data_IF_979246431609
#
_entry.id   IF_979246431609
#
_cell.length_a   1.000
_cell.length_b   1.000
_cell.length_c   1.000
_cell.angle_alpha   90.00
_cell.angle_beta   90.00
_cell.angle_gamma   90.00
#
_symmetry.space_group_name_H-M   'P 1'
#
loop_
_entity.id
_entity.type
_entity.pdbx_description
1 polymer ?
#
# COMPACT_ATOMS: atom_id res chain seq x y z
N UNK A 1 3.16 -33.11 -23.55
CA UNK A 1 2.41 -32.00 -22.25
C UNK A 1 2.82 -30.75 -23.04
N UNK A 2 2.08 -29.79 -23.13
CA UNK A 2 2.20 -28.29 -23.54
C UNK A 2 2.45 -27.70 -21.79
N UNK A 3 3.14 -26.71 -22.07
CA UNK A 3 3.41 -25.96 -20.87
C UNK A 3 3.25 -24.40 -21.35
N UNK A 4 2.42 -23.90 -20.90
CA UNK A 4 1.81 -22.72 -20.63
C UNK A 4 2.34 -21.71 -19.96
N UNK A 5 3.56 -20.72 -19.83
CA UNK A 5 3.97 -19.75 -19.24
C UNK A 5 2.99 -18.89 -18.95
N UNK A 6 2.57 -18.21 -17.75
CA UNK A 6 1.77 -16.86 -17.63
C UNK A 6 2.62 -15.76 -16.81
N UNK A 7 3.41 -14.80 -17.04
CA UNK A 7 4.12 -13.76 -16.54
C UNK A 7 3.50 -12.43 -15.84
N UNK A 8 3.41 -11.92 -14.94
CA UNK A 8 3.06 -10.79 -14.60
C UNK A 8 4.17 -9.69 -13.85
N UNK A 9 5.60 -10.31 -14.40
CA UNK A 9 6.80 -9.36 -14.31
C UNK A 9 6.91 -7.93 -14.89
N UNK A 10 5.97 -7.64 -15.71
CA UNK A 10 5.71 -6.56 -16.15
C UNK A 10 4.90 -5.61 -15.42
N UNK A 11 4.06 -5.92 -14.92
CA UNK A 11 3.08 -5.28 -14.19
C UNK A 11 3.46 -5.15 -12.99
N UNK A 12 4.53 -5.85 -12.30
CA UNK A 12 5.24 -5.68 -11.16
C UNK A 12 6.30 -5.19 -11.13
N UNK A 13 7.17 -4.63 -12.43
CA UNK A 13 8.22 -3.98 -13.02
C UNK A 13 8.08 -2.38 -12.71
N UNK A 14 6.36 -2.52 -13.34
CA UNK A 14 5.85 -1.01 -13.91
C UNK A 14 5.57 -0.59 -11.90
N UNK A 15 4.46 -1.28 -11.02
CA UNK A 15 4.25 -0.96 -9.84
C UNK A 15 5.74 -0.80 -8.94
N UNK A 16 7.13 -1.33 -8.77
CA UNK A 16 8.12 -0.83 -8.39
C UNK A 16 8.73 0.19 -8.70
N UNK A 17 8.35 0.65 -10.29
CA UNK A 17 9.44 1.96 -10.61
C UNK A 17 8.37 2.98 -9.99
N UNK A 18 6.52 2.56 -9.86
CA UNK A 18 5.94 3.56 -9.50
C UNK A 18 5.80 3.82 -7.77
N UNK A 19 6.23 3.45 -7.17
CA UNK A 19 6.45 3.13 -5.63
C UNK A 19 7.93 3.91 -5.29
N UNK A 20 8.89 3.93 -6.53
CA UNK A 20 10.30 4.09 -5.92
C UNK A 20 10.25 5.81 -6.19
N UNK A 21 9.15 6.33 -7.02
CA UNK A 21 9.20 7.64 -7.47
C UNK A 21 8.37 8.41 -6.43
N UNK A 22 9.09 8.84 -6.21
CA UNK A 22 8.43 10.28 -4.89
C UNK A 22 7.86 11.15 -5.42
N UNK A 23 7.76 11.23 -6.72
CA UNK A 23 6.51 12.31 -6.67
C UNK A 23 5.37 11.73 -6.58
N UNK A 24 5.14 10.75 -6.73
CA UNK A 24 3.88 9.79 -6.36
C UNK A 24 3.04 9.66 -5.21
N UNK A 25 4.45 10.45 -4.10
CA UNK A 25 4.31 10.71 -2.50
C UNK A 25 2.59 11.72 -2.12
N UNK A 26 1.73 11.01 -1.74
CA UNK A 26 0.67 12.33 -1.27
C UNK A 26 0.72 12.20 0.12
N UNK A 27 0.56 13.12 0.54
CA UNK A 27 0.06 13.60 2.16
C UNK A 27 -1.21 12.38 2.76
N UNK A 28 -1.63 12.42 3.70
CA UNK A 28 -2.93 11.93 4.39
C UNK A 28 -4.45 13.07 3.81
N UNK A 29 -3.89 14.16 4.10
CA UNK A 29 -4.86 15.12 3.82
C UNK A 29 -5.46 15.30 2.46
N UNK A 30 -4.32 15.22 1.05
CA UNK A 30 -4.53 15.21 0.12
C UNK A 30 -5.37 14.08 -0.61
N UNK A 31 -4.84 12.74 0.27
CA UNK A 31 -5.75 11.28 0.28
C UNK A 31 -7.36 11.88 0.28
N UNK A 32 -7.35 12.40 1.22
CA UNK A 32 -8.53 13.38 1.92
C UNK A 32 -9.94 13.36 0.32
N UNK A 33 -9.03 14.53 -0.02
CA UNK A 33 -9.14 15.10 -1.45
C UNK A 33 -10.05 14.29 -2.76
N UNK A 34 -9.59 13.06 -2.89
CA UNK A 34 -9.48 12.34 -3.61
C UNK A 34 -10.75 12.20 -3.32
N UNK A 35 -11.74 11.47 -4.78
CA UNK A 35 -13.07 11.21 -5.11
C UNK A 35 -13.09 9.50 -4.33
N UNK A 36 -14.16 9.40 -3.53
CA UNK A 36 -14.42 7.52 -3.66
C UNK A 36 -14.84 6.98 -4.90
N UNK A 37 -14.70 7.68 -5.73
CA UNK A 37 -15.60 7.20 -6.95
C UNK A 37 -14.68 6.51 -8.01
N UNK A 38 -13.59 7.50 -7.57
CA UNK A 38 -11.70 6.79 -8.04
C UNK A 38 -11.31 4.99 -8.26
N UNK A 39 -11.87 4.63 -6.80
CA UNK A 39 -12.07 3.65 -6.27
C UNK A 39 -12.90 2.29 -6.35
N UNK A 40 -14.15 2.84 -6.92
CA UNK A 40 -15.31 1.79 -7.07
C UNK A 40 -15.26 0.87 -8.18
N UNK A 41 -15.20 0.01 -7.90
CA UNK A 41 -14.72 -1.50 -8.27
C UNK A 41 -13.03 -2.14 -9.01
N UNK A 42 -12.09 -1.17 -8.10
CA UNK A 42 -11.22 -1.62 -7.99
C UNK A 42 -10.68 -2.36 -7.25
N UNK A 43 -9.21 -3.04 -7.47
CA UNK A 43 -8.47 -3.05 -6.00
C UNK A 43 -7.04 -2.11 -6.01
N UNK A 44 -6.97 -1.94 -4.87
CA UNK A 44 -6.00 -1.22 -4.35
C UNK A 44 -4.80 -2.02 -3.75
N UNK A 45 -3.40 -1.50 -4.56
CA UNK A 45 -2.36 -1.74 -3.45
C UNK A 45 -1.87 -0.65 -2.79
N UNK A 46 -1.78 -0.28 -2.02
CA UNK A 46 -1.19 1.20 -0.84
C UNK A 46 -0.10 0.67 -0.38
N UNK A 47 0.77 2.09 -0.29
CA UNK A 47 1.47 1.94 0.79
C UNK A 47 2.03 2.68 1.27
N UNK A 48 2.73 2.93 2.54
CA UNK A 48 3.31 3.64 3.81
C UNK A 48 4.54 4.54 3.72
N UNK A 49 4.86 5.25 3.79
CA UNK A 49 6.43 6.01 3.35
C UNK A 49 6.38 7.30 5.10
N UNK A 50 7.37 6.55 5.90
CA UNK A 50 7.97 7.36 6.76
C UNK A 50 9.42 8.11 6.55
N UNK A 51 9.43 9.60 6.07
CA UNK A 51 10.63 10.35 5.69
C UNK A 51 11.03 9.27 4.10
N UNK A 52 10.14 9.08 3.44
CA UNK A 52 10.02 9.08 2.31
C UNK A 52 11.04 7.35 2.14
N UNK A 53 11.20 6.41 3.45
CA UNK A 53 11.44 5.43 3.18
C UNK A 53 10.16 4.64 3.62
N UNK A 54 10.16 3.49 2.69
CA UNK A 54 8.83 2.14 2.57
C UNK A 54 8.50 1.72 3.95
N UNK A 55 7.75 2.00 4.39
CA UNK A 55 7.64 0.81 5.37
C UNK A 55 6.34 0.15 5.37
N UNK A 56 5.33 0.39 4.47
CA UNK A 56 4.56 -0.52 4.66
C UNK A 56 3.83 -0.91 3.22
N UNK A 57 3.62 -1.81 2.96
CA UNK A 57 2.63 -2.50 1.69
C UNK A 57 1.19 -3.13 2.03
N UNK A 58 0.21 -2.83 1.69
CA UNK A 58 -1.25 -3.32 2.17
C UNK A 58 -1.82 -3.64 0.70
N UNK A 59 -3.38 -4.17 0.76
CA UNK A 59 -4.15 -3.99 0.32
C UNK A 59 -5.54 -4.05 0.47
N UNK A 60 -6.42 -3.18 -0.41
CA UNK A 60 -7.67 -3.39 0.09
C UNK A 60 -9.09 -3.02 -1.07
N UNK A 61 -9.87 -3.90 -0.78
CA UNK A 61 -11.56 -3.45 -1.68
C UNK A 61 -11.36 -2.05 -2.00
N UNK A 62 -11.70 -1.57 -3.38
CA UNK A 62 -11.40 0.08 -3.85
C UNK A 62 -12.38 0.79 -2.75
N UNK A 63 -13.90 -0.16 -2.95
CA UNK A 63 -14.77 0.47 -2.18
C UNK A 63 -14.48 0.71 -0.34
N UNK A 64 -13.51 0.25 0.24
CA UNK A 64 -12.94 -0.24 1.27
C UNK A 64 -11.82 1.05 1.65
N UNK A 65 -11.07 1.17 0.82
CA UNK A 65 -10.00 2.19 0.69
C UNK A 65 -9.88 3.27 1.35
N UNK A 66 -10.72 3.98 1.09
CA UNK A 66 -10.84 5.36 2.28
C UNK A 66 -11.09 4.84 4.00
N UNK A 67 -12.25 4.01 4.05
CA UNK A 67 -11.85 3.60 5.30
C UNK A 67 -10.68 2.55 6.00
N UNK A 68 -10.32 2.17 5.15
CA UNK A 68 -8.70 1.50 5.68
C UNK A 68 -7.97 2.43 5.99
N UNK A 69 -7.60 3.87 5.08
CA UNK A 69 -6.68 4.35 5.30
C UNK A 69 -7.18 5.51 6.65
N UNK A 70 -8.45 5.72 6.88
CA UNK A 70 -8.71 5.69 8.20
C UNK A 70 -8.19 5.36 9.43
N UNK A 71 -8.06 3.73 9.06
CA UNK A 71 -8.50 2.63 10.34
C UNK A 71 -6.56 2.95 10.34
N UNK A 72 -5.82 3.44 9.35
CA UNK A 72 -4.27 3.56 9.57
C UNK A 72 -3.69 4.61 10.53
N UNK A 73 -4.76 5.76 10.17
CA UNK A 73 -4.36 7.44 10.25
C UNK A 73 -4.68 7.50 11.27
N UNK A 74 -6.31 7.72 11.73
CA UNK A 74 -7.22 8.20 12.97
C UNK A 74 -7.40 7.15 13.64
N UNK A 75 -8.39 5.69 13.35
CA UNK A 75 -9.54 5.24 13.89
C UNK A 75 -8.56 3.75 14.29
N UNK A 76 -8.83 3.64 15.78
CA UNK A 76 -8.17 2.02 15.78
C UNK A 76 -9.00 0.74 16.09
N UNK A 77 -8.44 0.03 15.10
CA UNK A 77 -9.00 -1.27 14.84
C UNK A 77 -8.18 -2.64 15.19
N UNK A 78 -8.95 -3.42 16.09
CA UNK A 78 -8.31 -5.03 16.37
C UNK A 78 -7.18 -5.39 16.15
N UNK A 79 -7.44 -4.91 14.68
CA UNK A 79 -6.67 -5.65 13.14
C UNK A 79 -5.47 -4.69 12.81
N UNK A 80 -5.97 -3.55 13.21
CA UNK A 80 -5.07 -2.47 12.68
C UNK A 80 -4.15 -1.80 13.17
N UNK A 81 -4.59 -1.91 14.85
CA UNK A 81 -3.77 -1.20 15.91
C UNK A 81 -2.62 -0.96 15.97
N UNK A 82 -2.01 -2.24 15.49
CA UNK A 82 -0.30 -2.19 15.54
C UNK A 82 0.41 -1.05 14.62
N UNK A 83 -0.57 -1.06 13.55
CA UNK A 83 -0.23 -0.30 12.66
C UNK A 83 -0.43 1.21 12.62
N UNK A 84 -1.61 1.45 13.32
CA UNK A 84 -2.03 2.73 13.61
C UNK A 84 -0.91 3.14 14.78
N UNK A 85 -0.43 2.65 15.92
CA UNK A 85 0.30 2.41 16.66
C UNK A 85 1.63 3.33 16.45
N UNK A 86 2.05 2.45 15.50
CA UNK A 86 3.38 2.70 14.37
C UNK A 86 3.44 4.29 13.93
N UNK A 87 2.29 4.60 12.86
CA UNK A 87 2.27 5.66 12.37
C UNK A 87 2.19 6.90 13.55
N UNK A 88 1.46 6.83 14.20
CA UNK A 88 1.26 7.46 15.71
C UNK A 88 3.14 8.05 15.93
N UNK A 89 3.36 6.90 16.52
CA UNK A 89 4.80 7.15 17.14
C UNK A 89 5.57 8.05 15.92
N UNK A 90 5.57 7.22 15.27
CA UNK A 90 6.36 8.22 13.94
C UNK A 90 6.14 10.05 13.91
N UNK A 91 5.08 10.02 13.62
CA UNK A 91 3.91 11.19 13.48
C UNK A 91 4.59 12.18 14.95
N UNK A 92 4.23 11.81 16.11
CA UNK A 92 4.58 12.50 17.34
C UNK A 92 5.99 12.74 17.72
N UNK A 93 7.06 12.18 16.52
CA UNK A 93 8.30 12.30 16.52
C UNK A 93 8.76 12.74 15.51
N UNK A 94 7.70 13.99 15.26
CA UNK A 94 7.94 14.94 13.96
C UNK A 94 8.48 14.85 12.55
N UNK A 95 7.97 13.31 12.17
CA UNK A 95 8.26 13.09 11.27
C UNK A 95 7.14 12.76 9.87
N UNK A 96 7.30 12.86 8.62
CA UNK A 96 6.49 13.25 7.81
C UNK A 96 6.10 11.73 6.97
N UNK A 97 4.64 11.59 7.02
CA UNK A 97 3.90 10.15 6.86
C UNK A 97 3.84 10.19 5.58
N UNK A 98 4.04 9.82 4.25
CA UNK A 98 3.12 9.94 3.15
C UNK A 98 2.68 8.36 3.03
N UNK A 99 1.66 8.78 1.94
CA UNK A 99 1.20 6.97 0.94
C UNK A 99 1.20 7.53 -0.33
N UNK A 100 1.32 5.93 -1.15
CA UNK A 100 0.87 6.32 -2.31
C UNK A 100 -0.04 4.57 -2.35
N UNK A 101 -0.47 4.39 -4.14
CA UNK A 101 -1.42 3.65 -4.48
C UNK A 101 -1.69 3.51 -5.58
N UNK A 102 -1.34 2.03 -5.84
CA UNK A 102 -1.85 1.46 -7.61
C UNK A 102 -3.53 1.07 -7.18
N UNK A 103 -4.09 1.08 -8.86
CA UNK A 103 -5.20 1.08 -8.74
C UNK A 103 -5.40 -0.66 -9.71
N UNK A 104 -5.90 -1.60 -9.40
CA UNK A 104 -5.96 -2.53 -10.44
C UNK A 104 -7.54 -2.63 -11.19
N UNK A 105 -7.36 -2.82 -12.34
CA UNK A 105 -8.62 -2.90 -13.04
C UNK A 105 -9.95 -4.18 -12.61
N UNK A 106 -8.98 -5.25 -11.83
CA UNK A 106 -10.18 -6.35 -11.14
C UNK A 106 -9.80 -6.22 -9.88
N UNK A 107 -11.19 -6.24 -8.40
CA UNK A 107 -10.40 -6.22 -7.75
C UNK A 107 -9.20 -7.48 -7.05
N UNK A 108 -9.40 -9.13 -7.71
CA UNK A 108 -8.67 -10.09 -7.55
C UNK A 108 -7.25 -9.84 -7.63
N UNK A 109 -6.59 -8.97 -8.49
CA UNK A 109 -5.00 -8.50 -8.87
C UNK A 109 -4.46 -8.06 -7.80
N UNK A 110 -5.24 -7.21 -6.97
CA UNK A 110 -4.30 -6.64 -5.91
C UNK A 110 -3.81 -7.59 -5.03
N UNK A 111 -4.42 -8.77 -4.59
CA UNK A 111 -3.46 -9.53 -3.85
C UNK A 111 -1.92 -10.44 -4.45
N UNK A 112 -1.90 -10.93 -5.49
CA UNK A 112 -0.97 -11.38 -6.52
C UNK A 112 0.01 -10.33 -6.24
N UNK A 113 0.22 -9.06 -6.97
CA UNK A 113 0.73 -7.70 -7.05
C UNK A 113 1.46 -7.34 -5.44
N UNK A 114 0.86 -7.17 -4.47
CA UNK A 114 0.72 -7.22 -3.12
C UNK A 114 1.82 -7.85 -2.83
N UNK A 115 1.42 -9.45 -3.08
CA UNK A 115 2.25 -10.77 -2.68
C UNK A 115 3.81 -10.21 -2.92
N UNK A 116 4.10 -10.41 -4.49
CA UNK A 116 4.92 -10.04 -5.24
C UNK A 116 5.95 -8.90 -5.00
N UNK A 117 5.41 -7.29 -4.65
CA UNK A 117 5.84 -5.84 -4.47
C UNK A 117 6.49 -6.27 -2.72
N UNK A 118 5.82 -6.91 -1.92
CA UNK A 118 6.19 -7.09 -0.57
C UNK A 118 7.41 -8.53 -0.59
N UNK A 119 7.37 -9.33 -1.42
CA UNK A 119 8.55 -10.27 -1.60
C UNK A 119 9.36 -9.72 -2.39
N UNK A 120 9.73 -8.69 -2.84
CA UNK A 120 10.71 -7.84 -3.62
C UNK A 120 11.42 -6.67 -2.55
N UNK A 121 10.18 -6.12 -2.08
CA UNK A 121 10.82 -4.89 -1.07
C UNK A 121 11.17 -5.40 0.12
N UNK A 122 10.87 -6.81 0.47
CA UNK A 122 11.24 -7.04 1.80
C UNK A 122 12.85 -7.37 2.64
N UNK A 123 13.58 -7.20 1.41
CA UNK A 123 15.02 -7.96 1.25
C UNK A 123 15.47 -6.35 1.16
N UNK A 124 14.99 -5.32 0.87
CA UNK A 124 15.57 -4.11 0.64
C UNK A 124 15.20 -2.52 1.59
N UNK A 125 13.76 -3.13 2.28
CA UNK A 125 13.37 -2.09 3.27
C UNK A 125 13.01 -2.88 4.96
N UNK A 126 13.27 -2.25 5.89
CA UNK A 126 12.10 -2.85 7.18
C UNK A 126 10.74 -2.51 7.13
N UNK A 127 10.31 -3.45 6.28
CA UNK A 127 8.38 -3.63 6.19
C UNK A 127 8.17 -4.03 7.62
N UNK A 128 7.07 -3.16 8.00
CA UNK A 128 6.01 -3.50 9.18
C UNK A 128 5.15 -4.55 8.44
N UNK A 129 5.26 -5.41 7.62
CA UNK A 129 4.53 -6.71 7.10
C UNK A 129 4.86 -7.55 7.60
N UNK A 130 3.86 -7.91 8.83
CA UNK A 130 4.43 -9.33 9.51
C UNK A 130 4.75 -10.12 8.47
N UNK A 131 5.78 -11.20 8.67
CA UNK A 131 6.15 -12.42 8.33
C UNK A 131 5.45 -13.47 8.12
N UNK A 132 4.11 -13.72 7.83
CA UNK A 132 3.29 -15.29 7.65
C UNK A 132 4.34 -16.41 8.13
N UNK A 133 4.95 -16.73 9.34
CA UNK A 133 5.26 -17.74 9.30
C UNK A 133 4.73 -19.05 9.45
#
# INVERSE_FOLDING_TARGET
>A
MKLLKIAISEVVNEGKKFVLDENNLISYDEFLLLKSTLFKDRGVVYFIFVEKELKYIGKSKGKNFKQRMRNHFITKNKKTASKLDKIRKEINAGKKVNLSFLLTEKESFRSVIEDELILWFKDKYELWNQQKG
#
